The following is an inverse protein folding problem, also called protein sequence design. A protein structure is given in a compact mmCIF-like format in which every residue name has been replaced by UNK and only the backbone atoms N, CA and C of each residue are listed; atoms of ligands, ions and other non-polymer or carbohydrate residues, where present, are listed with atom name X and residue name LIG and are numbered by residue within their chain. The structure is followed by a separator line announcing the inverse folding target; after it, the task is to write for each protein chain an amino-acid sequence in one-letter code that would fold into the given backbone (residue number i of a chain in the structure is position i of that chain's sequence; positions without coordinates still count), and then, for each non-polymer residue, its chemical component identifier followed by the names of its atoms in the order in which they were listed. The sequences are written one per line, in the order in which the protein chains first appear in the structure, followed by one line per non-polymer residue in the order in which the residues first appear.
data_IF_579243531588
#
_entry.id   IF_579243531588
#
_cell.length_a   1.000
_cell.length_b   1.000
_cell.length_c   1.000
_cell.angle_alpha   90.00
_cell.angle_beta   90.00
_cell.angle_gamma   90.00
#
_symmetry.space_group_name_H-M   'P 1'
#
loop_
_entity.id
_entity.type
_entity.pdbx_description
1 polymer ?
#
# COMPACT_ATOMS: atom_id res chain seq x y z
N UNK A 1 3.37 1.50 -13.92
CA UNK A 1 2.32 1.96 -12.55
C UNK A 1 0.58 1.53 -13.51
N UNK A 2 0.07 0.80 -12.92
CA UNK A 2 -1.54 0.72 -12.70
C UNK A 2 -2.11 1.84 -11.91
N UNK A 3 -3.96 2.15 -11.89
CA UNK A 3 -4.06 2.82 -11.40
C UNK A 3 -5.56 2.17 -10.81
N UNK A 4 -5.36 2.40 -9.64
CA UNK A 4 -7.09 2.33 -8.89
C UNK A 4 -8.15 3.21 -8.88
N UNK A 5 -9.61 2.98 -9.31
CA UNK A 5 -10.16 4.36 -9.32
C UNK A 5 -10.95 3.90 -8.91
N UNK A 6 -11.56 4.20 -7.38
CA UNK A 6 -12.99 3.77 -6.01
C UNK A 6 -14.02 4.15 -6.96
N UNK A 7 -15.08 2.77 -7.02
CA UNK A 7 -16.55 3.45 -6.79
C UNK A 7 -17.63 4.14 -5.30
N UNK A 8 -18.26 4.89 -5.59
CA UNK A 8 -18.23 5.56 -4.49
C UNK A 8 -20.00 5.16 -4.37
N UNK A 9 -20.71 5.20 -5.21
CA UNK A 9 -21.94 5.13 -4.93
C UNK A 9 -22.96 4.41 -4.93
N UNK A 10 -23.51 4.35 -3.56
CA UNK A 10 -24.91 3.03 -3.12
C UNK A 10 -26.16 4.02 -3.51
N UNK A 11 -27.38 3.51 -4.06
CA UNK A 11 -28.23 4.12 -3.57
C UNK A 11 -28.99 4.11 -2.23
N UNK A 12 -28.54 2.86 -1.45
CA UNK A 12 -29.09 2.65 -0.02
C UNK A 12 -28.41 1.07 0.51
N UNK A 13 -28.15 0.81 1.23
CA UNK A 13 -27.95 -0.75 1.88
C UNK A 13 -28.00 -1.88 1.51
N UNK A 14 -29.55 -1.70 1.11
CA UNK A 14 -30.04 -2.69 -0.27
C UNK A 14 -29.07 -3.31 -1.33
N UNK A 15 -28.52 -2.43 -2.03
CA UNK A 15 -27.44 -2.40 -3.04
C UNK A 15 -26.47 -2.99 -2.35
N UNK A 16 -26.07 -2.70 -1.37
CA UNK A 16 -25.11 -3.77 -0.71
C UNK A 16 -25.34 -5.03 -0.76
N UNK A 17 -26.31 -5.20 0.18
CA UNK A 17 -27.00 -6.56 0.02
C UNK A 17 -26.96 -7.37 -1.56
N UNK A 18 -27.30 -6.80 -2.08
CA UNK A 18 -27.58 -7.23 -3.26
C UNK A 18 -26.42 -7.58 -4.14
N UNK A 19 -25.44 -6.87 -4.14
CA UNK A 19 -23.82 -7.18 -4.50
C UNK A 19 -23.73 -8.63 -4.11
N UNK A 20 -23.74 -8.31 -2.82
CA UNK A 20 -23.36 -9.72 -1.77
C UNK A 20 -24.00 -11.24 -2.31
N UNK A 21 -25.20 -11.03 -2.50
CA UNK A 21 -26.33 -12.26 -3.02
C UNK A 21 -26.19 -12.39 -4.73
N UNK A 22 -25.25 -11.74 -5.20
CA UNK A 22 -25.01 -11.75 -6.50
C UNK A 22 -26.54 -11.31 -7.37
N UNK A 23 -27.35 -10.39 -6.93
CA UNK A 23 -28.33 -10.02 -7.89
C UNK A 23 -28.34 -8.63 -8.21
N UNK A 24 -28.93 -8.33 -8.98
CA UNK A 24 -29.06 -6.42 -10.15
C UNK A 24 -29.04 -5.69 -8.81
N UNK A 25 -28.05 -4.95 -9.28
CA UNK A 25 -27.92 -3.54 -8.42
C UNK A 25 -27.53 -2.30 -8.89
N UNK A 26 -28.08 -0.97 -9.04
CA UNK A 26 -27.29 0.02 -9.89
C UNK A 26 -26.16 0.53 -9.02
N UNK A 27 -25.65 -0.05 -7.94
CA UNK A 27 -24.35 1.24 -7.27
C UNK A 27 -22.87 0.97 -8.13
N UNK A 28 -22.04 1.68 -8.40
CA UNK A 28 -21.04 2.09 -8.78
C UNK A 28 -20.21 0.98 -8.27
N UNK A 29 -19.10 0.50 -9.02
CA UNK A 29 -18.29 -0.52 -9.06
C UNK A 29 -16.86 0.39 -8.76
N UNK A 30 -15.59 -0.17 -8.60
CA UNK A 30 -14.06 0.22 -8.51
C UNK A 30 -13.36 -0.34 -10.55
N UNK A 31 -12.84 0.57 -10.54
CA UNK A 31 -11.99 0.43 -11.72
C UNK A 31 -10.32 -0.27 -11.28
N UNK A 32 -10.05 -0.98 -11.53
CA UNK A 32 -8.50 -1.16 -11.43
C UNK A 32 -7.65 -1.01 -13.19
N UNK A 33 -6.87 -0.49 -13.06
CA UNK A 33 -6.41 -0.34 -14.95
C UNK A 33 -4.78 -1.02 -15.05
N UNK A 34 -4.40 -1.69 -15.53
CA UNK A 34 -2.98 -2.54 -15.67
C UNK A 34 -2.40 -1.38 -17.06
N UNK A 35 -1.37 -0.84 -16.97
CA UNK A 35 -0.75 -0.17 -17.39
C UNK A 35 0.36 -1.13 -18.68
N UNK A 36 0.01 -1.21 -19.78
CA UNK A 36 0.71 -1.99 -20.90
C UNK A 36 1.59 -1.18 -21.53
N UNK A 37 2.44 -0.22 -20.95
CA UNK A 37 3.34 1.17 -21.64
C UNK A 37 2.62 1.68 -22.83
N UNK A 38 3.24 2.66 -22.94
CA UNK A 38 2.93 3.74 -24.26
C UNK A 38 1.71 4.14 -24.15
N UNK A 39 0.85 4.72 -23.18
CA UNK A 39 0.11 5.45 -22.81
C UNK A 39 -1.01 4.39 -22.96
N UNK A 40 -0.88 2.56 -23.04
CA UNK A 40 -2.38 2.08 -22.89
C UNK A 40 -2.55 1.55 -21.53
N UNK A 41 -3.58 1.68 -21.19
CA UNK A 41 -3.92 1.09 -20.16
C UNK A 41 -5.25 -0.18 -20.02
N UNK A 42 -5.14 -1.33 -19.61
CA UNK A 42 -6.22 -2.21 -19.81
C UNK A 42 -6.86 -2.33 -18.46
N UNK A 43 -8.57 -1.99 -18.42
CA UNK A 43 -9.20 -2.74 -17.67
C UNK A 43 -9.36 -4.38 -17.27
N UNK A 44 -8.55 -4.28 -15.08
CA UNK A 44 -8.36 -5.75 -15.13
C UNK A 44 -9.32 -6.41 -14.15
N UNK A 45 -10.62 -4.88 -13.80
CA UNK A 45 -11.15 -5.23 -12.77
C UNK A 45 -11.35 -6.38 -12.00
N UNK A 46 -12.28 -7.29 -13.15
CA UNK A 46 -13.06 -8.58 -13.00
C UNK A 46 -12.02 -9.61 -12.68
N UNK A 47 -11.17 -9.49 -13.90
CA UNK A 47 -9.89 -10.40 -13.47
C UNK A 47 -9.33 -10.63 -11.99
N UNK A 48 -8.65 -9.38 -11.77
CA UNK A 48 -8.51 -9.27 -10.54
C UNK A 48 -9.42 -9.44 -9.38
N UNK A 49 -10.79 -9.86 -9.29
CA UNK A 49 -11.21 -10.11 -8.16
C UNK A 49 -11.76 -9.14 -7.78
N UNK A 50 -12.26 -7.61 -8.44
CA UNK A 50 -12.46 -6.40 -7.53
C UNK A 50 -13.81 -5.66 -8.20
N UNK A 51 -14.06 -6.38 -9.21
CA UNK A 51 -15.75 -6.28 -9.89
C UNK A 51 -17.29 -6.26 -8.95
N UNK A 52 -16.60 -5.89 -7.81
CA UNK A 52 -18.19 -5.67 -6.96
C UNK A 52 -18.32 -4.56 -5.92
N UNK A 53 -19.22 -3.79 -5.31
CA UNK A 53 -19.43 -2.34 -4.14
C UNK A 53 -18.36 -2.48 -3.22
N UNK A 54 -17.42 -1.78 -3.39
CA UNK A 54 -16.82 -1.25 -2.26
C UNK A 54 -16.81 0.04 -1.82
N UNK A 55 -17.70 0.66 -2.31
CA UNK A 55 -17.63 2.62 -1.59
C UNK A 55 -16.86 3.09 -1.23
N UNK A 56 -15.52 2.79 -1.65
CA UNK A 56 -14.00 3.14 -1.05
C UNK A 56 -14.07 4.60 -1.29
N UNK A 57 -14.05 5.20 0.03
CA UNK A 57 -13.76 6.76 0.33
C UNK A 57 -12.04 6.93 0.30
N UNK A 58 -11.52 6.08 1.20
CA UNK A 58 -9.84 6.19 0.99
C UNK A 58 -9.39 4.90 0.53
N UNK A 59 -8.18 4.94 0.04
CA UNK A 59 -7.65 3.35 -0.34
C UNK A 59 -6.19 4.02 -0.29
N UNK A 60 -5.05 3.20 0.20
CA UNK A 60 -3.86 2.85 0.25
C UNK A 60 -3.23 1.12 -0.25
N UNK A 61 -2.14 1.40 -0.53
CA UNK A 61 -0.97 0.36 -1.00
C UNK A 61 -0.24 0.11 0.15
N UNK A 62 0.17 -0.85 0.33
CA UNK A 62 1.46 -1.52 1.23
C UNK A 62 1.61 -3.39 1.14
N UNK A 63 2.97 -3.36 1.77
CA UNK A 63 3.08 -5.16 1.32
C UNK A 63 3.20 -5.72 2.67
N UNK A 64 1.36 -6.14 3.55
CA UNK A 64 1.95 -6.19 4.76
C UNK A 64 2.30 -7.61 5.27
N UNK A 65 2.58 -8.76 4.50
CA UNK A 65 2.94 -10.14 5.25
C UNK A 65 4.04 -10.05 3.80
N UNK A 66 4.92 -8.93 3.35
CA UNK A 66 6.15 -9.05 3.20
C UNK A 66 6.76 -9.87 1.70
N UNK A 67 5.84 -10.30 1.32
CA UNK A 67 5.56 -11.34 -0.14
C UNK A 67 6.46 -10.62 -0.67
N UNK A 68 6.21 -9.04 -1.26
CA UNK A 68 6.81 -8.19 -2.36
C UNK A 68 5.78 -7.86 -3.04
N UNK A 69 4.56 -7.98 -3.02
CA UNK A 69 3.15 -7.52 -3.80
C UNK A 69 2.16 -6.80 -2.66
N UNK A 70 2.28 -5.48 -3.32
CA UNK A 70 1.03 -4.38 -2.90
C UNK A 70 -0.03 -4.89 -2.53
N UNK A 71 -0.54 -5.05 -1.54
CA UNK A 71 -2.50 -5.23 -0.75
C UNK A 71 -2.50 -3.64 -0.96
N UNK A 72 -3.77 -3.99 -0.88
CA UNK A 72 -4.84 -2.65 -0.90
C UNK A 72 -5.76 -2.65 0.35
N UNK A 73 -5.91 -1.77 1.54
CA UNK A 73 -6.89 -1.23 1.83
C UNK A 73 -7.36 -0.01 1.79
N UNK A 74 -8.78 -0.68 1.92
CA UNK A 74 -10.21 0.13 1.46
C UNK A 74 -10.55 1.01 2.92
N UNK A 75 -10.54 2.35 3.19
CA UNK A 75 -11.34 2.73 4.03
C UNK A 75 -13.18 3.42 3.00
N UNK A 76 -13.90 2.23 3.50
CA UNK A 76 -15.22 2.57 3.01
C UNK A 76 -16.69 3.24 3.60
N UNK A 77 -17.24 3.61 3.01
CA UNK A 77 -18.71 4.05 3.24
C UNK A 77 -19.24 5.12 2.35
N UNK A 78 -20.12 5.95 2.69
CA UNK A 78 -20.75 7.30 2.09
C UNK A 78 -21.03 7.86 3.18
N UNK A 79 -21.60 9.25 2.34
CA UNK A 79 -22.34 10.11 3.47
C UNK A 79 -23.85 9.73 4.12
N UNK A 80 -24.60 8.95 3.55
CA UNK A 80 -25.59 8.09 4.19
C UNK A 80 -25.13 7.73 5.71
N UNK A 81 -25.96 8.05 6.62
CA UNK A 81 -25.95 7.41 7.90
C UNK A 81 -26.77 6.07 7.91
N UNK A 82 -27.68 5.29 7.04
CA UNK A 82 -28.16 4.25 6.60
C UNK A 82 -26.83 3.45 5.92
N UNK A 83 -25.66 3.95 5.63
CA UNK A 83 -24.79 3.09 4.57
C UNK A 83 -24.09 2.24 5.36
N UNK A 84 -23.96 0.90 4.94
CA UNK A 84 -23.20 0.21 6.10
C UNK A 84 -22.75 -0.95 4.98
N UNK A 85 -20.77 -0.77 5.09
CA UNK A 85 -20.10 -1.10 4.06
C UNK A 85 -18.62 -1.30 4.86
N UNK A 86 -18.16 -2.73 5.03
CA UNK A 86 -16.78 -2.68 5.55
C UNK A 86 -16.13 -2.20 5.27
N UNK A 87 -14.67 -1.77 6.04
CA UNK A 87 -14.01 -1.96 5.28
C UNK A 87 -13.01 -2.67 5.34
N UNK A 88 -11.97 -2.86 4.08
CA UNK A 88 -11.29 -3.80 3.19
C UNK A 88 -9.93 -4.31 3.43
N UNK A 89 -9.19 -5.23 3.22
CA UNK A 89 -8.43 -5.72 3.21
C UNK A 89 -8.35 -6.75 1.97
N UNK A 90 -7.76 -6.45 1.07
CA UNK A 90 -7.05 -7.34 -0.26
C UNK A 90 -5.34 -7.48 -0.05
N UNK A 91 -5.44 -8.66 -0.43
CA UNK A 91 -4.10 -9.41 -0.32
C UNK A 91 -4.12 -9.87 -1.79
N UNK A 92 -2.74 -9.22 -2.01
CA UNK A 92 -2.06 -9.80 -3.59
C UNK A 92 -1.19 -10.96 -3.76
N UNK A 93 -1.36 -12.21 -3.99
CA UNK A 93 0.01 -12.98 -4.45
C UNK A 93 0.39 -12.86 -4.85
N UNK A 94 0.57 -12.19 -6.24
CA UNK A 94 1.43 -12.16 -7.30
C UNK A 94 0.67 -12.87 -8.73
N UNK A 95 -0.57 -13.44 -8.65
CA UNK A 95 -1.38 -14.06 -9.74
C UNK A 95 -2.14 -13.05 -10.34
N UNK A 96 -2.27 -11.79 -10.19
CA UNK A 96 -2.61 -10.57 -10.72
C UNK A 96 -4.32 -10.40 -10.57
N UNK A 97 -4.53 -11.44 -8.82
CA UNK A 97 -6.04 -11.59 -8.47
C UNK A 97 -5.44 -11.00 -7.07
N UNK A 98 -6.66 -10.26 -6.54
CA UNK A 98 -6.73 -10.17 -5.09
C UNK A 98 -7.77 -10.86 -4.00
N UNK A 99 -7.30 -11.45 -2.95
CA UNK A 99 -7.81 -12.26 -2.18
C UNK A 99 -8.61 -11.23 -0.91
N UNK A 100 -9.44 -11.61 -0.68
CA UNK A 100 -10.45 -10.52 0.39
C UNK A 100 -9.98 -11.26 1.69
N UNK A 101 -9.04 -10.75 2.47
CA UNK A 101 -8.59 -11.52 3.76
C UNK A 101 -8.97 -10.16 5.06
N UNK A 102 -10.36 -9.67 4.57
CA UNK A 102 -10.79 -8.40 5.67
C UNK A 102 -10.89 -9.30 6.98
N UNK A 103 -12.09 -10.64 6.56
CA UNK A 103 -12.54 -11.36 7.89
C UNK A 103 -10.98 -11.84 8.71
N UNK A 104 -10.51 -12.60 7.98
CA UNK A 104 -9.30 -13.31 8.61
C UNK A 104 -7.81 -12.47 9.42
N UNK A 105 -7.99 -11.21 8.29
CA UNK A 105 -7.26 -10.41 9.25
C UNK A 105 -7.76 -9.11 10.08
N UNK A 106 -9.04 -9.16 10.47
CA UNK A 106 -10.01 -8.55 11.74
C UNK A 106 -10.15 -7.34 11.27
N UNK A 107 -9.86 -6.68 10.39
CA UNK A 107 -9.78 -5.50 10.17
C UNK A 107 -10.82 -4.93 9.08
N UNK A 108 -12.05 -5.42 9.40
CA UNK A 108 -13.49 -5.20 8.65
C UNK A 108 -14.63 -4.08 9.49
N UNK A 109 -13.98 -2.85 10.07
CA UNK A 109 -15.15 -2.09 11.02
C UNK A 109 -15.91 -1.50 9.64
N UNK A 110 -17.40 -1.25 10.14
CA UNK A 110 -18.47 -0.85 10.05
C UNK A 110 -18.28 0.55 9.69
N UNK A 111 -17.81 1.23 10.93
CA UNK A 111 -17.74 2.47 10.72
C UNK A 111 -17.17 2.92 9.41
N UNK A 112 -17.46 4.35 9.06
CA UNK A 112 -17.13 4.88 7.99
C UNK A 112 -15.51 5.14 7.74
N UNK A 113 -14.98 4.27 7.11
CA UNK A 113 -13.60 4.82 7.06
C UNK A 113 -12.46 6.43 5.48
N UNK A 114 -11.80 6.88 6.26
CA UNK A 114 -11.25 7.32 5.06
C UNK A 114 -9.66 7.29 4.83
N UNK A 115 -8.97 8.22 5.68
CA UNK A 115 -7.76 8.02 5.38
C UNK A 115 -7.23 6.88 5.53
N UNK A 116 -5.86 6.64 5.20
CA UNK A 116 -5.16 5.36 5.43
C UNK A 116 -3.62 5.40 5.01
N UNK A 117 -3.02 4.73 6.06
CA UNK A 117 -1.56 5.02 5.92
C UNK A 117 -0.68 3.29 6.08
N UNK A 118 -0.26 2.98 5.60
CA UNK A 118 0.70 1.83 5.97
C UNK A 118 1.95 2.55 6.42
N UNK A 119 2.48 1.62 7.61
CA UNK A 119 4.11 1.78 7.58
C UNK A 119 4.29 1.01 8.83
N UNK A 120 5.97 0.73 9.04
CA UNK A 120 6.02 0.19 10.36
C UNK A 120 6.50 1.06 11.61
N UNK A 121 5.36 1.27 12.33
CA UNK A 121 5.02 2.18 13.16
C UNK A 121 5.68 1.66 14.53
N UNK A 122 5.61 0.47 15.14
CA UNK A 122 6.69 0.32 15.88
C UNK A 122 8.25 -0.14 15.67
N UNK A 123 8.39 -0.28 14.55
CA UNK A 123 9.84 -0.79 14.10
C UNK A 123 10.21 -2.26 14.35
N UNK A 124 9.42 -2.57 13.96
CA UNK A 124 9.42 -4.31 14.34
C UNK A 124 9.47 -5.51 12.87
N UNK A 125 9.41 -4.57 11.63
CA UNK A 125 9.71 -5.40 10.74
C UNK A 125 8.34 -5.99 10.01
N UNK A 126 7.47 -5.27 10.33
CA UNK A 126 6.24 -5.68 9.05
C UNK A 126 5.62 -4.33 9.21
N UNK A 127 3.86 -4.23 8.09
CA UNK A 127 3.68 -2.80 7.73
C UNK A 127 2.62 -2.85 9.07
N UNK A 128 2.32 -2.42 9.61
CA UNK A 128 0.71 -1.87 10.23
C UNK A 128 0.08 -0.69 9.17
N UNK A 129 -1.22 -1.03 9.93
CA UNK A 129 -2.44 0.38 9.40
C UNK A 129 -3.10 0.97 10.18
N UNK A 130 -3.04 2.37 9.67
CA UNK A 130 -3.54 3.45 10.30
C UNK A 130 -4.48 4.56 9.30
N UNK A 131 -5.89 4.09 10.17
CA UNK A 131 -7.19 4.65 9.60
C UNK A 131 -7.82 5.68 10.12
N UNK A 132 -8.29 6.82 9.27
CA UNK A 132 -8.87 7.76 9.99
C UNK A 132 -10.99 7.15 9.96
N UNK A 133 -11.14 7.45 11.18
CA UNK A 133 -13.24 7.19 10.58
C UNK A 133 -13.64 8.03 11.18
N UNK A 134 -15.00 7.36 10.76
CA UNK A 134 -15.86 8.40 11.39
C UNK A 134 -16.63 9.39 9.74
N UNK A 135 -18.04 9.63 9.16
CA UNK A 135 -18.21 9.87 8.65
C UNK A 135 -18.86 11.60 8.60
N UNK A 136 -19.24 12.04 7.51
CA UNK A 136 -19.35 13.70 7.74
C UNK A 136 -20.03 14.79 8.37
N UNK A 137 -20.95 13.79 8.94
CA UNK A 137 -22.26 14.52 10.00
C UNK A 137 -21.22 14.13 11.52
N UNK A 138 -22.05 15.07 12.26
CA UNK A 138 -21.48 15.00 13.50
C UNK A 138 -22.11 13.62 14.56
N UNK A 139 -23.13 13.04 14.33
CA UNK A 139 -23.35 11.89 14.61
C UNK A 139 -22.53 10.86 14.47
N UNK A 140 -22.01 10.76 13.67
CA UNK A 140 -21.41 10.06 12.51
C UNK A 140 -19.83 9.59 13.52
N UNK A 141 -19.45 10.43 14.41
CA UNK A 141 -18.12 10.26 14.40
C UNK A 141 -17.45 9.16 15.36
N UNK A 142 -16.69 8.99 14.42
CA UNK A 142 -15.55 7.44 15.29
C UNK A 142 -14.11 8.19 15.48
N UNK A 143 -13.73 6.70 16.35
CA UNK A 143 -12.12 6.90 16.79
C UNK A 143 -11.35 6.22 15.76
N UNK A 144 -10.44 6.71 15.86
CA UNK A 144 -9.75 6.57 14.56
C UNK A 144 -8.86 4.85 14.77
N UNK A 145 -8.61 4.03 13.83
CA UNK A 145 -8.13 3.10 14.60
C UNK A 145 -6.37 2.53 14.00
N UNK A 146 -6.22 1.90 14.80
CA UNK A 146 -4.68 1.40 14.33
C UNK A 146 -4.42 -0.16 14.67
N UNK A 147 -4.03 -0.68 13.43
CA UNK A 147 -4.23 -2.26 13.42
C UNK A 147 -2.69 -2.58 13.13
N UNK A 148 -2.22 -3.16 14.94
CA UNK A 148 -0.85 -3.58 14.55
C UNK A 148 -1.02 -5.19 13.89
N UNK A 149 0.05 -4.63 13.13
CA UNK A 149 0.26 -6.27 12.42
C UNK A 149 1.32 -7.57 13.33
N UNK A 150 0.84 -8.10 13.49
CA UNK A 150 1.26 -9.18 14.77
C UNK A 150 2.62 -9.87 13.74
N UNK A 151 3.47 -9.54 12.94
CA UNK A 151 4.03 -10.22 12.68
C UNK A 151 4.33 -10.41 10.42
N UNK A 152 4.87 -10.32 10.14
CA UNK A 152 5.02 -11.17 8.48
C UNK A 152 6.12 -11.78 8.40
N UNK A 153 5.75 -13.33 7.48
CA UNK A 153 6.65 -13.86 6.98
C UNK A 153 7.64 -13.23 5.57
N UNK A 154 9.38 -12.90 6.10
CA UNK A 154 10.29 -12.45 4.73
C UNK A 154 10.90 -11.58 5.06
N UNK A 155 11.65 -11.68 4.23
CA UNK A 155 12.99 -10.25 4.25
C UNK A 155 12.34 -9.36 3.73
N UNK A 156 12.65 -8.21 3.88
CA UNK A 156 12.17 -6.60 4.12
C UNK A 156 13.26 -5.83 3.58
N UNK A 157 13.03 -4.52 3.01
CA UNK A 157 14.04 -3.24 2.98
C UNK A 157 13.27 -2.11 3.29
N UNK A 158 13.42 -1.33 3.78
CA UNK A 158 12.93 -0.17 4.23
C UNK A 158 13.76 1.12 3.25
N UNK A 159 13.44 1.74 2.09
CA UNK A 159 14.52 2.48 1.63
C UNK A 159 13.66 4.05 2.02
N UNK A 160 14.71 5.24 2.58
CA UNK A 160 14.69 6.31 2.15
C UNK A 160 15.59 6.91 1.28
N UNK A 161 15.22 7.91 0.38
CA UNK A 161 16.03 8.16 -0.31
C UNK A 161 16.14 10.16 -0.09
N UNK A 162 17.40 10.40 -0.50
CA UNK A 162 17.53 11.92 -0.09
C UNK A 162 18.20 12.52 -1.63
N UNK A 163 17.30 13.40 -2.61
CA UNK A 163 17.94 14.21 -3.60
C UNK A 163 19.14 15.26 -3.03
N UNK A 164 19.78 15.54 -4.55
CA UNK A 164 20.55 16.26 -4.15
C UNK A 164 20.49 17.23 -5.35
N UNK A 165 20.52 16.92 -6.26
CA UNK A 165 19.94 17.68 -7.74
C UNK A 165 18.48 17.03 -7.73
N UNK A 166 18.15 16.28 -7.54
CA UNK A 166 16.34 15.71 -7.61
C UNK A 166 15.82 16.76 -6.18
N UNK A 167 14.49 16.82 -5.88
CA UNK A 167 14.36 17.15 -4.92
C UNK A 167 13.72 15.86 -3.40
N UNK A 168 14.74 16.67 -2.35
CA UNK A 168 15.10 16.24 -1.34
C UNK A 168 14.16 14.95 -0.60
N UNK A 169 12.91 15.01 -1.07
CA UNK A 169 12.31 13.11 -0.55
C UNK A 169 12.89 12.02 -1.80
N UNK A 170 12.88 12.71 -2.79
CA UNK A 170 13.14 11.81 -3.99
C UNK A 170 11.85 11.47 -4.57
N UNK A 171 10.42 12.12 -4.71
CA UNK A 171 9.50 12.66 -5.23
C UNK A 171 9.47 11.79 -6.37
N UNK A 172 8.71 10.98 -6.50
CA UNK A 172 8.22 10.22 -8.34
C UNK A 172 9.81 9.57 -8.58
N UNK A 173 10.65 9.16 -7.72
CA UNK A 173 11.55 8.52 -8.24
C UNK A 173 11.29 6.79 -8.35
N UNK A 174 12.10 6.02 -9.25
CA UNK A 174 11.49 4.84 -9.81
C UNK A 174 12.57 3.85 -9.47
N UNK A 175 12.02 2.99 -8.43
CA UNK A 175 12.83 1.94 -7.75
C UNK A 175 12.52 0.61 -8.53
N UNK A 176 13.14 -0.38 -9.16
CA UNK A 176 14.07 -1.46 -9.64
C UNK A 176 14.74 -2.25 -8.74
N UNK A 177 14.12 -2.76 -7.26
CA UNK A 177 14.47 -3.77 -6.70
C UNK A 177 14.99 -5.29 -7.73
N UNK A 178 15.74 -5.89 -7.50
CA UNK A 178 16.09 -7.15 -8.58
C UNK A 178 16.44 -7.85 -7.23
N UNK A 179 15.52 -9.45 -6.90
CA UNK A 179 15.92 -10.43 -5.63
C UNK A 179 15.57 -11.19 -6.93
N UNK A 180 16.56 -12.67 -6.32
CA UNK A 180 16.67 -13.61 -6.47
C UNK A 180 15.70 -14.98 -5.92
N UNK A 181 14.91 -15.44 -6.79
CA UNK A 181 14.12 -16.19 -6.31
C UNK A 181 14.07 -18.11 -6.86
N UNK A 182 14.99 -18.19 -6.15
CA UNK A 182 16.04 -19.64 -6.43
C UNK A 182 16.60 -19.49 -7.84
N UNK A 183 16.02 -20.02 -9.14
CA UNK A 183 17.01 -19.46 -10.52
C UNK A 183 16.12 -18.69 -11.07
N UNK A 184 14.92 -17.54 -10.60
CA UNK A 184 14.40 -16.86 -11.38
C UNK A 184 14.52 -15.43 -10.65
N UNK A 185 15.02 -14.48 -11.45
CA UNK A 185 15.25 -13.27 -11.31
C UNK A 185 13.63 -12.65 -11.02
N UNK A 186 13.18 -12.08 -9.90
CA UNK A 186 12.06 -11.08 -10.10
C UNK A 186 12.86 -9.15 -9.83
N UNK A 187 11.99 -8.95 -10.57
CA UNK A 187 11.94 -7.15 -10.05
C UNK A 187 10.79 -6.48 -9.24
N UNK A 188 10.80 -6.32 -8.25
CA UNK A 188 9.64 -5.48 -7.36
C UNK A 188 10.26 -3.83 -7.82
N UNK A 189 8.99 -3.71 -7.80
CA UNK A 189 9.11 -1.89 -8.46
C UNK A 189 8.46 -1.04 -7.43
N UNK A 190 8.77 -0.06 -7.37
CA UNK A 190 7.89 1.75 -6.35
C UNK A 190 8.20 2.62 -7.13
N UNK A 191 7.78 3.39 -6.67
CA UNK A 191 7.62 4.60 -7.10
C UNK A 191 7.45 5.79 -5.69
N UNK A 192 8.55 6.49 -5.54
CA UNK A 192 8.33 7.17 -4.53
C UNK A 192 6.82 8.36 -4.60
N UNK A 193 6.21 7.82 -3.70
CA UNK A 193 4.89 8.63 -3.31
C UNK A 193 4.21 8.34 -2.18
N UNK A 194 2.84 9.21 -1.91
CA UNK A 194 2.44 9.03 -0.56
C UNK A 194 1.57 7.39 -1.53
N UNK A 195 1.16 6.93 -2.03
CA UNK A 195 0.54 5.75 -2.38
C UNK A 195 -1.14 5.94 -2.42
N UNK A 196 -2.04 7.13 -1.58
CA UNK A 196 -2.89 6.86 -1.59
C UNK A 196 -3.60 7.94 -1.56
N UNK A 197 -5.20 7.47 -1.66
CA UNK A 197 -6.41 9.15 -1.98
C UNK A 197 -6.32 9.72 -0.69
N UNK A 198 -7.40 9.34 0.14
CA UNK A 198 -7.42 10.34 1.17
C UNK A 198 -6.27 9.74 2.30
N UNK A 199 -5.55 10.34 2.86
CA UNK A 199 -4.13 9.31 3.84
C UNK A 199 -3.24 10.21 2.76
N UNK A 200 -2.12 9.42 3.17
CA UNK A 200 -0.56 9.49 2.71
C UNK A 200 -0.05 8.06 3.82
N UNK A 201 1.04 7.54 3.35
CA UNK A 201 1.98 6.74 3.30
C UNK A 201 2.99 7.49 3.49
N UNK A 202 4.15 7.15 4.14
CA UNK A 202 5.42 7.53 4.31
C UNK A 202 6.01 7.77 3.05
N UNK A 203 6.68 8.92 2.85
CA UNK A 203 8.13 8.57 1.55
C UNK A 203 8.57 7.95 1.76
N UNK A 204 9.56 6.66 2.20
CA UNK A 204 10.03 5.69 2.30
C UNK A 204 9.23 4.68 1.90
N UNK A 205 9.85 3.96 1.48
CA UNK A 205 9.89 2.92 0.19
C UNK A 205 10.29 1.76 0.86
N UNK A 206 8.69 0.63 1.24
CA UNK A 206 8.74 -0.17 1.92
C UNK A 206 8.95 -1.73 0.66
N UNK A 207 9.59 -2.40 0.94
CA UNK A 207 9.72 -3.82 -0.17
C UNK A 207 9.71 -4.71 0.30
N UNK A 208 8.54 -5.59 0.64
CA UNK A 208 9.03 -7.10 0.74
C UNK A 208 9.58 -7.79 -0.10
N UNK A 209 10.57 -8.98 0.24
CA UNK A 209 11.37 -9.66 -0.84
C UNK A 209 10.50 -11.15 -0.70
N UNK A 210 9.96 -10.96 0.07
CA UNK A 210 9.37 -12.44 -0.50
C UNK A 210 10.26 -13.52 0.27
N UNK A 211 10.18 -14.78 -0.83
CA UNK A 211 11.24 -15.79 -0.75
C UNK A 211 12.92 -15.43 -0.68
N UNK A 212 12.63 -14.17 -0.97
CA UNK A 212 14.04 -13.99 -1.52
C UNK A 212 14.70 -13.20 -0.28
N UNK A 213 16.19 -13.76 0.57
CA UNK A 213 16.87 -13.72 1.31
C UNK A 213 17.88 -12.37 1.24
N UNK A 214 17.95 -11.96 0.22
CA UNK A 214 18.68 -10.70 -0.54
C UNK A 214 18.30 -10.13 -1.82
N UNK A 215 19.30 -8.30 -1.79
CA UNK A 215 18.64 -7.80 -3.02
C UNK A 215 19.79 -7.77 -3.88
N UNK A 216 19.80 -8.20 -5.07
CA UNK A 216 21.08 -8.35 -6.17
C UNK A 216 21.67 -6.72 -6.43
N UNK A 217 20.60 -6.32 -6.94
CA UNK A 217 20.92 -4.65 -7.01
C UNK A 217 19.39 -4.13 -6.94
N UNK A 218 19.53 -2.34 -6.76
CA UNK A 218 18.48 -2.11 -6.46
C UNK A 218 19.18 -0.59 -7.72
N UNK A 219 18.00 -0.04 -8.46
CA UNK A 219 18.36 0.77 -9.91
C UNK A 219 17.43 1.89 -8.84
N UNK A 220 17.57 2.82 -9.08
CA UNK A 220 17.16 3.72 -8.86
C UNK A 220 17.20 5.06 -10.37
N UNK A 221 15.53 5.04 -10.40
CA UNK A 221 15.72 6.79 -11.75
C UNK A 221 15.27 8.39 -10.86
N UNK A 222 15.73 8.53 -10.62
CA UNK A 222 15.78 10.20 -10.26
C UNK A 222 15.21 11.07 -10.72
N UNK A 223 13.99 11.31 -10.16
CA UNK A 223 13.25 12.99 -10.95
C UNK A 223 14.19 14.03 -10.85
N UNK A 224 14.02 14.95 -12.06
CA UNK A 224 14.69 15.71 -12.04
C UNK A 224 16.16 16.04 -12.76
N UNK A 225 16.60 15.11 -12.04
CA UNK A 225 18.16 15.08 -12.36
C UNK A 225 18.17 14.17 -13.74
N UNK A 226 17.70 13.15 -13.93
CA UNK A 226 17.21 12.40 -14.70
C UNK A 226 17.97 11.03 -14.80
N UNK A 227 18.91 11.50 -13.86
CA UNK A 227 19.93 10.61 -13.17
C UNK A 227 19.42 8.48 -13.08
N UNK A 228 20.17 7.51 -13.37
CA UNK A 228 20.13 6.81 -13.09
C UNK A 228 21.22 6.21 -12.07
N UNK A 229 20.84 5.50 -10.81
CA UNK A 229 22.02 5.12 -10.03
C UNK A 229 21.87 3.74 -9.79
N UNK A 230 22.92 2.84 -9.09
CA UNK A 230 22.66 1.48 -8.94
C UNK A 230 23.27 0.92 -7.58
N UNK A 231 22.55 0.30 -7.00
CA UNK A 231 23.09 0.36 -5.85
C UNK A 231 23.21 -1.52 -5.28
N UNK A 232 24.57 -2.08 -5.27
CA UNK A 232 25.00 -3.57 -5.25
C UNK A 232 24.76 -4.35 -3.70
N UNK A 233 25.27 -3.72 -2.86
CA UNK A 233 25.17 -3.94 -1.53
C UNK A 233 23.67 -3.50 -0.79
N UNK A 234 22.68 -3.82 -0.65
CA UNK A 234 22.10 -3.65 0.08
C UNK A 234 21.55 -4.24 0.84
N UNK A 235 21.82 -3.82 2.24
CA UNK A 235 21.33 -4.44 3.34
C UNK A 235 19.55 -5.00 3.43
N UNK A 236 19.43 -5.82 4.05
CA UNK A 236 17.87 -6.59 4.26
C UNK A 236 17.36 -6.94 5.96
N UNK A 237 15.75 -6.37 6.05
CA UNK A 237 15.80 -6.46 7.47
C UNK A 237 16.36 -5.15 7.72
N UNK A 238 16.58 -3.83 7.15
CA UNK A 238 16.82 -2.61 8.11
C UNK A 238 16.24 -1.92 7.27
N UNK A 239 15.90 -0.52 7.95
CA UNK A 239 15.85 1.08 7.03
C UNK A 239 17.26 1.02 6.56
N UNK A 240 17.02 2.11 5.60
CA UNK A 240 18.14 2.63 4.75
C UNK A 240 18.13 4.14 4.31
N UNK A 241 19.22 4.47 4.07
CA UNK A 241 19.31 5.92 3.50
C UNK A 241 19.90 5.75 2.21
N UNK A 242 19.67 6.48 1.17
CA UNK A 242 20.15 6.17 -0.48
C UNK A 242 20.32 7.43 -0.79
N UNK A 243 21.60 8.47 -1.05
CA UNK A 243 21.97 9.92 -1.25
C UNK A 243 22.02 9.57 -2.71
N UNK A 244 21.82 10.59 -3.83
CA UNK A 244 21.26 10.19 -4.76
C UNK A 244 22.90 11.10 -5.13
N UNK A 245 23.56 10.02 -6.00
CA UNK A 245 24.78 10.33 -6.85
C UNK A 245 25.69 9.42 -5.52
N UNK A 246 25.57 9.01 -4.24
CA UNK A 246 26.22 8.19 -3.49
C UNK A 246 25.99 6.67 -3.65
N UNK A 247 26.64 5.57 -4.25
CA UNK A 247 26.28 4.13 -4.32
C UNK A 247 26.22 3.30 -2.81
N UNK A 248 26.90 4.00 -1.82
CA UNK A 248 26.32 3.71 -0.78
C UNK A 248 25.47 3.60 0.24
N UNK A 249 24.58 2.09 0.23
CA UNK A 249 23.32 2.71 1.20
C UNK A 249 23.69 2.78 2.51
N UNK A 250 23.23 3.96 3.58
CA UNK A 250 23.47 3.92 5.37
C UNK A 250 22.53 3.45 5.84
N UNK A 251 23.07 2.69 6.79
CA UNK A 251 21.97 1.53 7.58
C UNK A 251 21.23 2.99 8.40
N UNK A 252 19.57 2.88 8.71
CA UNK A 252 19.24 3.82 9.91
C UNK A 252 19.50 2.87 10.83
N UNK A 253 19.78 3.49 12.22
CA UNK A 253 19.50 3.19 13.64
C UNK A 253 18.62 3.82 13.99
N UNK A 254 17.36 3.02 14.35
CA UNK A 254 16.17 3.62 15.20
C UNK A 254 16.38 4.36 16.33
N UNK A 255 16.12 5.55 16.72
CA UNK A 255 16.20 5.80 17.91
C UNK A 255 15.68 5.16 19.06
N UNK A 256 16.38 4.83 19.92
CA UNK A 256 15.65 4.30 20.62
C UNK A 256 14.87 5.29 22.03
N UNK A 257 13.77 5.40 22.25
CA UNK A 257 13.67 6.69 23.64
C UNK A 257 13.99 5.80 24.78
N UNK A 258 14.94 6.16 25.00
CA UNK A 258 14.58 5.72 26.62
C UNK A 258 13.58 5.23 26.90
N UNK A 259 12.52 4.60 28.15
CA UNK A 259 12.28 4.42 28.98
C UNK A 259 12.15 5.35 29.89
N UNK A 260 11.23 6.61 29.77
CA UNK A 260 11.02 7.80 30.91
C UNK A 260 11.23 6.69 32.25
N UNK A 261 11.98 7.47 32.78
CA UNK A 261 12.41 7.12 34.84
C UNK A 261 11.35 7.40 35.62
N UNK A 262 10.31 6.32 35.73
CA UNK A 262 9.41 6.35 36.70
C UNK A 262 9.88 7.17 37.94
#
# INVERSE_FOLDING_TARGET
MGGFVCGYQAAHVGEVAADYLGLPHGGEKPRLYRNGGQGRFQDVTRAAGLDRLLLAMGANWGDYDNDGWPDLYLGTGEPDLSSLMPNRLFRNGGGGRFEDVTTAARVGHLQKGHGVAFADFDEDGDLDIYAVMGGAFSGDTAANVFFENPGAEGAWVEIELRGISANRPGLGARLRCHVQEGRETRVIYRTVTTGGSFGASPFRQWIGLGKAGKVDRLEIDWPGSGTRQVVREVPVRRRITITEGDGTPVVVVPARWGRARE
#
